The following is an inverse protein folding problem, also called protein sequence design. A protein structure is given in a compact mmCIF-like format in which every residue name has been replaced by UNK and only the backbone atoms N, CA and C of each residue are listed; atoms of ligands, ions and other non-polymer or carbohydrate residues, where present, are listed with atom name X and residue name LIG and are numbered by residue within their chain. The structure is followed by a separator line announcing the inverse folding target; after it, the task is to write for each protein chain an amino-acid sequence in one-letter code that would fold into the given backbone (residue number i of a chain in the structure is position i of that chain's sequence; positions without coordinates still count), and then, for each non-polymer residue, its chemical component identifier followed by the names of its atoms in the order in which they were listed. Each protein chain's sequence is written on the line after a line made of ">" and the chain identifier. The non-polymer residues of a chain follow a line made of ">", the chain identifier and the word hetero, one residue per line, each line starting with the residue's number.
data_IF_675586942003
#
_entry.id   IF_675586942003
#
_cell.length_a   1.000
_cell.length_b   1.000
_cell.length_c   1.000
_cell.angle_alpha   90.00
_cell.angle_beta   90.00
_cell.angle_gamma   90.00
#
_symmetry.space_group_name_H-M   'P 1'
#
loop_
_entity.id
_entity.type
_entity.pdbx_description
1 polymer ?
#
# COMPACT_ATOMS: atom_id res chain seq x y z
N UNK A 1 4.50 14.51 10.07
CA UNK A 1 3.56 14.75 10.82
C UNK A 1 2.52 13.42 10.28
N UNK A 2 2.10 12.69 11.31
CA UNK A 2 0.91 11.95 10.55
C UNK A 2 -0.49 12.69 10.92
N UNK A 3 -1.64 13.31 10.62
CA UNK A 3 -2.52 14.27 10.51
C UNK A 3 -3.23 13.38 10.93
N UNK A 4 -3.54 13.01 12.42
CA UNK A 4 -4.50 12.58 12.90
C UNK A 4 -5.00 13.91 13.57
N UNK A 5 -6.56 13.38 13.49
CA UNK A 5 -7.69 14.41 14.65
C UNK A 5 -6.94 15.04 15.93
N UNK A 6 -7.29 16.10 15.97
CA UNK A 6 -6.81 16.61 17.53
C UNK A 6 -8.05 15.94 18.26
N UNK A 7 -7.05 15.71 19.48
CA UNK A 7 -7.70 14.88 20.45
C UNK A 7 -7.89 13.20 20.85
N UNK A 8 -7.78 12.83 19.61
CA UNK A 8 -7.20 11.34 19.43
C UNK A 8 -6.39 10.45 20.68
N UNK A 9 -5.27 10.98 20.77
CA UNK A 9 -4.39 10.88 21.98
C UNK A 9 -5.58 10.97 23.65
N UNK A 10 -5.90 11.63 24.17
CA UNK A 10 -6.56 11.80 24.91
C UNK A 10 -7.75 10.93 24.98
N UNK A 11 -8.31 10.86 23.73
CA UNK A 11 -9.74 9.61 23.74
C UNK A 11 -9.05 8.21 24.22
N UNK A 12 -8.23 8.25 22.79
CA UNK A 12 -7.78 6.59 23.35
C UNK A 12 -7.00 6.40 24.93
N UNK A 13 -6.55 7.80 25.52
CA UNK A 13 -6.29 7.07 26.89
C UNK A 13 -7.47 7.32 27.87
N UNK A 14 -8.71 8.00 27.54
CA UNK A 14 -9.63 8.28 28.39
C UNK A 14 -10.44 7.01 28.29
N UNK A 15 -10.55 6.39 27.03
CA UNK A 15 -10.90 5.09 26.70
C UNK A 15 -10.54 3.57 27.25
N UNK A 16 -9.34 4.17 28.00
CA UNK A 16 -8.16 2.48 28.37
C UNK A 16 -7.62 1.88 27.41
N UNK A 17 -7.61 2.77 26.10
CA UNK A 17 -7.21 2.09 23.95
C UNK A 17 -5.64 2.06 24.23
N UNK A 18 -5.10 3.57 24.87
CA UNK A 18 -3.51 3.51 25.24
C UNK A 18 -3.48 4.09 26.68
N UNK A 19 -2.66 3.47 27.34
CA UNK A 19 -1.76 4.23 28.50
C UNK A 19 -1.36 5.43 29.05
N UNK A 20 -0.81 6.21 27.76
CA UNK A 20 -0.17 7.47 27.75
C UNK A 20 1.01 7.26 28.04
N UNK A 21 1.76 5.66 28.14
CA UNK A 21 3.18 5.54 27.79
C UNK A 21 3.48 4.86 26.57
N UNK A 22 5.23 5.62 26.56
CA UNK A 22 6.06 5.21 25.08
C UNK A 22 5.16 6.05 23.93
N UNK A 23 5.18 6.08 22.86
CA UNK A 23 5.01 6.48 21.56
C UNK A 23 3.57 6.05 21.13
N UNK A 24 2.52 6.46 20.61
CA UNK A 24 1.10 6.60 20.43
C UNK A 24 1.37 5.64 19.02
N UNK A 25 0.73 4.33 19.39
CA UNK A 25 0.38 3.28 17.66
C UNK A 25 -0.82 3.48 17.97
N UNK A 26 -1.11 3.74 16.86
CA UNK A 26 -2.61 4.06 16.61
C UNK A 26 -3.43 2.74 16.27
N UNK A 27 -2.57 1.97 15.89
CA UNK A 27 -2.75 1.04 15.12
C UNK A 27 -3.04 -0.43 16.48
N UNK A 28 -1.88 -0.27 16.93
CA UNK A 28 -2.52 -0.85 18.31
C UNK A 28 -3.31 -0.31 19.18
N UNK A 29 -3.63 0.98 19.59
CA UNK A 29 -4.44 1.25 20.55
C UNK A 29 -5.79 1.02 19.32
N UNK A 30 -6.36 1.24 18.51
CA UNK A 30 -7.47 0.93 17.90
C UNK A 30 -7.86 -0.52 17.57
N UNK A 31 -7.46 -1.60 16.79
CA UNK A 31 -7.20 -2.63 16.43
C UNK A 31 -7.48 -3.53 17.58
N UNK A 32 -7.05 -3.47 18.45
CA UNK A 32 -7.20 -4.74 19.84
C UNK A 32 -8.54 -4.34 20.24
N UNK A 33 -9.41 -3.99 20.00
CA UNK A 33 -10.81 -3.74 20.72
C UNK A 33 -11.65 -4.71 20.06
N UNK A 34 -11.23 -5.54 18.91
CA UNK A 34 -12.78 -6.25 18.30
C UNK A 34 -12.18 -6.40 16.66
N UNK A 35 -10.92 -6.45 16.36
CA UNK A 35 -10.82 -6.69 14.74
C UNK A 35 -10.50 -7.89 14.95
N UNK A 36 -11.00 -9.15 14.34
CA UNK A 36 -10.65 -10.28 13.91
C UNK A 36 -9.17 -10.61 13.81
N UNK A 37 -8.29 -11.00 14.70
CA UNK A 37 -7.17 -11.26 14.81
C UNK A 37 -6.65 -13.05 14.01
N UNK A 38 -8.14 -13.56 14.04
CA UNK A 38 -8.50 -14.34 13.10
C UNK A 38 -8.81 -14.69 11.66
N UNK A 39 -9.56 -13.67 11.33
CA UNK A 39 -9.10 -13.08 9.64
C UNK A 39 -7.97 -12.84 9.27
N UNK A 40 -6.77 -13.75 9.47
CA UNK A 40 -5.81 -13.95 8.52
C UNK A 40 -4.96 -12.40 8.05
N UNK A 41 -5.07 -11.47 8.88
CA UNK A 41 -3.84 -10.25 8.29
C UNK A 41 -2.42 -10.83 8.08
N UNK A 42 -2.27 -12.10 8.71
CA UNK A 42 -0.58 -12.28 8.88
C UNK A 42 -0.09 -12.44 8.04
N UNK A 43 -0.66 -12.82 6.79
CA UNK A 43 -0.03 -12.66 5.49
C UNK A 43 0.04 -11.73 4.74
N UNK A 44 -0.64 -11.06 4.23
CA UNK A 44 -0.10 -10.18 3.21
C UNK A 44 0.71 -8.75 3.78
N UNK A 45 0.28 -8.20 5.16
CA UNK A 45 1.26 -7.16 5.97
C UNK A 45 2.89 -7.41 5.83
N UNK A 46 3.08 -8.74 6.18
CA UNK A 46 4.13 -9.84 6.31
C UNK A 46 4.44 -9.44 4.58
N UNK A 47 3.97 -10.05 3.72
CA UNK A 47 4.57 -9.87 2.30
C UNK A 47 5.24 -8.86 1.84
N UNK A 48 3.52 -7.53 2.11
CA UNK A 48 4.00 -6.39 1.58
C UNK A 48 5.40 -5.83 2.15
N UNK A 49 5.55 -6.27 3.82
CA UNK A 49 6.94 -5.72 4.13
C UNK A 49 8.12 -6.65 3.59
N UNK A 50 8.38 -7.34 3.37
CA UNK A 50 9.41 -8.19 2.59
C UNK A 50 9.23 -7.84 1.37
N UNK A 51 8.37 -6.98 0.58
CA UNK A 51 8.59 -6.72 -1.03
C UNK A 51 8.97 -5.69 -0.79
N UNK A 52 8.70 -4.36 -0.06
CA UNK A 52 9.68 -3.06 0.40
C UNK A 52 10.46 -3.47 0.51
N UNK A 53 11.21 -4.17 1.67
CA UNK A 53 12.58 -4.67 2.52
C UNK A 53 13.28 -5.53 1.07
N UNK A 54 12.95 -5.58 -0.28
CA UNK A 54 13.67 -6.12 -1.29
C UNK A 54 13.45 -5.12 -2.57
N UNK A 55 12.33 -4.13 -2.55
CA UNK A 55 12.93 -3.41 -3.23
C UNK A 55 13.94 -2.00 -2.35
N UNK A 56 13.86 -1.82 -1.37
CA UNK A 56 14.74 -1.01 -0.51
C UNK A 56 16.15 -1.65 -0.78
N UNK A 57 16.53 -3.00 -0.72
CA UNK A 57 17.78 -3.62 -0.92
C UNK A 57 18.26 -3.41 -2.88
N UNK A 58 17.44 -3.55 -3.29
CA UNK A 58 17.67 -2.87 -4.60
C UNK A 58 17.93 -1.38 -4.73
N UNK A 59 17.51 -0.70 -4.74
CA UNK A 59 17.54 1.18 -4.32
C UNK A 59 19.16 1.26 -3.91
N UNK A 60 19.51 0.52 -2.82
CA UNK A 60 20.65 0.18 -2.06
C UNK A 60 21.77 0.06 -2.85
N UNK A 61 21.29 -0.97 -3.50
CA UNK A 61 22.32 -1.59 -4.38
C UNK A 61 22.58 -0.81 -5.96
N UNK A 62 21.54 -0.02 -6.73
CA UNK A 62 22.20 1.16 -7.05
C UNK A 62 21.01 0.31 -8.68
N UNK A 63 20.21 -0.57 -8.32
CA UNK A 63 19.20 -1.35 -9.55
C UNK A 63 18.15 -0.42 -9.68
N UNK A 64 17.74 0.19 -8.47
CA UNK A 64 16.27 1.43 -8.31
C UNK A 64 17.41 2.23 -7.82
N UNK A 65 16.90 3.64 -9.29
CA UNK A 65 16.93 4.57 -9.08
C UNK A 65 15.73 5.39 -8.58
N UNK A 66 15.95 6.77 -7.90
CA UNK A 66 15.03 7.64 -7.78
C UNK A 66 13.98 7.71 -8.83
N UNK A 67 14.65 7.90 -9.90
CA UNK A 67 14.31 8.43 -11.02
C UNK A 67 13.98 7.63 -12.29
N UNK A 68 13.91 6.22 -11.90
CA UNK A 68 13.38 5.15 -12.41
C UNK A 68 12.08 5.08 -12.30
N UNK A 69 11.43 5.61 -12.92
CA UNK A 69 9.79 5.82 -12.53
C UNK A 69 9.60 4.44 -12.89
N UNK A 70 9.75 3.56 -14.36
CA UNK A 70 9.37 2.43 -14.47
C UNK A 70 9.76 1.15 -13.89
N UNK A 71 11.42 1.15 -13.19
CA UNK A 71 11.49 -0.09 -12.36
C UNK A 71 10.66 0.13 -11.04
N UNK A 72 10.50 1.19 -10.40
CA UNK A 72 9.23 1.14 -9.36
C UNK A 72 8.20 0.90 -9.86
N UNK A 73 7.43 1.22 -10.99
CA UNK A 73 5.99 0.77 -11.09
C UNK A 73 5.84 -1.03 -11.84
N UNK A 74 6.76 -1.12 -12.25
CA UNK A 74 6.77 -2.28 -12.60
C UNK A 74 7.03 -3.27 -11.17
N UNK A 75 7.94 -3.04 -10.52
CA UNK A 75 8.13 -3.90 -8.79
C UNK A 75 6.82 -3.88 -8.19
N UNK A 76 6.07 -2.46 -8.11
CA UNK A 76 4.60 -2.42 -7.33
C UNK A 76 3.85 -3.21 -7.88
N UNK A 77 3.65 -3.34 -9.34
CA UNK A 77 2.84 -4.25 -10.07
C UNK A 77 2.86 -5.17 -9.78
N UNK A 78 4.23 -6.15 -9.87
CA UNK A 78 4.34 -7.15 -9.03
C UNK A 78 3.84 -7.95 -7.91
N UNK A 79 4.28 -6.34 -6.69
CA UNK A 79 3.43 -6.40 -5.46
C UNK A 79 1.98 -6.92 -5.63
N UNK A 80 1.33 -5.94 -6.39
CA UNK A 80 -0.15 -6.08 -6.45
C UNK A 80 -0.91 -7.26 -7.21
N UNK A 81 -0.12 -8.27 -7.94
CA UNK A 81 -0.12 -9.48 -8.64
C UNK A 81 0.37 -10.76 -7.81
N UNK A 82 1.12 -9.99 -6.43
CA UNK A 82 1.20 -11.54 -5.51
C UNK A 82 0.06 -12.29 -4.83
N UNK A 83 -0.59 -13.59 -5.65
CA UNK A 83 -1.33 -14.43 -5.83
C UNK A 83 -0.76 -15.40 -4.23
N UNK A 84 0.15 -15.75 -4.57
CA UNK A 84 1.07 -16.63 -3.00
C UNK A 84 0.73 -15.89 -1.66
N UNK A 85 1.09 -14.90 -1.94
CA UNK A 85 0.89 -14.30 -0.32
C UNK A 85 -0.54 -13.42 -0.13
N UNK A 86 -1.49 -13.93 -1.02
CA UNK A 86 -2.65 -13.32 -0.87
C UNK A 86 -3.04 -11.54 -1.20
N UNK A 87 -1.88 -11.03 -1.30
CA UNK A 87 -2.30 -9.55 -1.74
C UNK A 87 -3.03 -9.43 -2.68
N UNK A 88 -3.10 -10.31 -4.08
CA UNK A 88 -3.64 -10.63 -5.44
C UNK A 88 -4.46 -11.44 -4.23
N UNK A 89 -6.17 -11.23 -4.22
CA UNK A 89 -7.01 -12.52 -4.67
C UNK A 89 -7.32 -13.11 -5.99
N UNK A 90 -7.36 -14.12 -5.51
CA UNK A 90 -8.15 -15.35 -6.76
C UNK A 90 -8.67 -16.54 -5.86
N UNK A 91 -10.16 -16.66 -6.19
CA UNK A 91 -11.08 -18.08 -5.61
C UNK A 91 -10.72 -18.12 -4.46
N UNK A 92 -9.92 -17.64 -3.51
CA UNK A 92 -10.09 -17.49 -2.35
C UNK A 92 -11.33 -16.87 -1.23
N UNK A 93 -12.36 -17.36 -0.76
CA UNK A 93 -12.95 -17.47 -0.10
C UNK A 93 -14.50 -16.14 -0.93
N UNK A 94 -14.39 -16.92 -1.94
CA UNK A 94 -15.68 -15.71 -2.37
C UNK A 94 -15.56 -14.46 -2.98
N UNK A 95 -14.48 -14.07 -2.67
CA UNK A 95 -14.03 -12.33 -3.09
C UNK A 95 -12.97 -12.44 -4.02
N UNK A 96 -12.68 -12.10 -5.33
CA UNK A 96 -11.74 -12.19 -6.08
C UNK A 96 -11.43 -10.42 -6.27
N UNK A 97 -9.92 -10.13 -6.39
CA UNK A 97 -9.70 -8.52 -6.17
C UNK A 97 -9.89 -8.77 -7.78
N UNK A 98 -10.70 -7.26 -7.74
CA UNK A 98 -11.56 -6.55 -9.01
C UNK A 98 -10.69 -6.17 -10.21
N UNK A 99 -8.97 -5.60 -9.28
CA UNK A 99 -8.62 -4.77 -10.04
C UNK A 99 -7.47 -4.14 -9.44
N UNK A 100 -6.09 -3.63 -10.25
CA UNK A 100 -5.35 -2.71 -8.92
C UNK A 100 -4.56 -1.55 -9.80
N UNK A 101 -4.77 -0.73 -8.87
CA UNK A 101 -4.27 1.06 -9.02
C UNK A 101 -2.59 1.45 -8.70
N UNK A 102 -2.13 2.20 -9.45
CA UNK A 102 -1.08 2.47 -9.03
C UNK A 102 -1.17 3.94 -9.08
N UNK A 103 -0.52 4.60 -8.79
CA UNK A 103 -0.50 6.15 -8.67
C UNK A 103 0.77 6.66 -8.67
N UNK A 104 1.00 7.34 -9.81
CA UNK A 104 2.90 7.86 -9.57
C UNK A 104 2.16 9.49 -10.01
N UNK A 105 3.20 10.24 -8.86
CA UNK A 105 3.57 11.18 -8.95
C UNK A 105 4.99 11.67 -9.24
N UNK A 106 5.07 11.93 -10.47
CA UNK A 106 6.80 12.71 -10.72
C UNK A 106 7.28 13.62 -9.84
N UNK A 107 8.55 13.97 -10.56
CA UNK A 107 8.87 15.38 -10.13
C UNK A 107 8.39 16.47 -10.81
N UNK A 108 8.38 17.76 -10.15
CA UNK A 108 7.96 18.66 -11.16
C UNK A 108 8.16 19.03 -12.60
N UNK A 109 7.14 19.32 -13.45
CA UNK A 109 7.40 19.13 -14.84
C UNK A 109 7.13 17.62 -15.80
N UNK A 110 6.66 16.92 -15.17
CA UNK A 110 6.23 15.76 -15.42
C UNK A 110 4.87 15.57 -14.81
N UNK A 111 4.10 15.02 -15.94
CA UNK A 111 2.85 14.18 -16.22
C UNK A 111 2.41 13.59 -14.93
N UNK A 112 1.62 13.70 -13.90
CA UNK A 112 1.32 12.56 -13.00
C UNK A 112 0.13 11.28 -13.34
N UNK A 113 0.09 10.34 -12.89
CA UNK A 113 -1.06 9.46 -13.49
C UNK A 113 -1.58 8.28 -12.58
N UNK A 114 -2.39 7.75 -12.85
CA UNK A 114 -3.11 6.77 -12.21
C UNK A 114 -2.57 5.37 -13.34
N UNK A 115 -2.03 4.21 -12.88
CA UNK A 115 -2.36 3.42 -13.90
C UNK A 115 -3.90 2.19 -13.21
N UNK A 116 -3.83 1.37 -13.79
CA UNK A 116 -4.93 0.53 -13.47
C UNK A 116 -5.38 -0.48 -14.52
N UNK A 117 -5.82 -2.12 -14.00
CA UNK A 117 -6.04 -3.06 -14.82
C UNK A 117 -7.24 -2.94 -15.07
N UNK A 118 -8.50 -2.50 -14.21
CA UNK A 118 -10.29 -2.40 -14.21
C UNK A 118 -10.43 -3.94 -14.72
N UNK A 119 -9.78 -5.10 -14.46
CA UNK A 119 -9.94 -6.51 -13.98
C UNK A 119 -9.30 -7.54 -13.13
N UNK A 120 -9.95 -8.50 -12.95
CA UNK A 120 -10.01 -9.50 -11.57
C UNK A 120 -8.91 -10.33 -12.13
N UNK A 121 -8.24 -10.28 -13.17
CA UNK A 121 -7.20 -11.28 -13.43
C UNK A 121 -5.86 -10.55 -13.51
N UNK A 122 -4.82 -10.66 -12.38
CA UNK A 122 -3.61 -10.04 -12.60
C UNK A 122 -2.36 -10.51 -13.53
N UNK A 123 -2.82 -11.89 -14.06
CA UNK A 123 -1.76 -12.19 -15.05
C UNK A 123 -2.51 -11.68 -16.12
N UNK A 124 -3.48 -11.90 -17.01
CA UNK A 124 -3.94 -11.27 -17.90
C UNK A 124 -4.21 -9.92 -18.52
N UNK A 125 -3.96 -9.14 -17.85
CA UNK A 125 -4.71 -7.41 -17.55
C UNK A 125 -3.39 -6.77 -17.52
N UNK A 126 -3.11 -6.51 -18.35
CA UNK A 126 -2.17 -5.17 -18.44
C UNK A 126 -2.55 -3.69 -18.00
N UNK A 127 -1.74 -2.96 -17.75
CA UNK A 127 -1.85 -1.61 -16.65
C UNK A 127 -2.74 -0.64 -17.97
N UNK A 128 -3.43 0.37 -17.69
CA UNK A 128 -3.70 1.25 -18.71
C UNK A 128 -3.56 2.41 -18.02
N UNK A 129 -2.54 3.42 -18.54
CA UNK A 129 -2.01 4.92 -18.21
C UNK A 129 -3.32 5.74 -18.36
N UNK A 130 -4.06 6.45 -17.15
CA UNK A 130 -4.52 7.58 -17.07
C UNK A 130 -3.79 8.66 -16.44
N UNK A 131 -3.39 10.17 -17.57
CA UNK A 131 -2.62 10.74 -17.14
C UNK A 131 -3.27 12.28 -17.10
N UNK A 132 -2.61 12.38 -15.72
CA UNK A 132 -3.24 14.13 -15.92
C UNK A 132 -3.24 15.23 -16.11
N UNK A 133 -3.97 15.95 -16.40
CA UNK A 133 -3.59 17.32 -16.97
C UNK A 133 -2.21 18.07 -16.51
N UNK A 134 -0.93 18.79 -17.17
CA UNK A 134 -0.39 19.09 -16.52
C UNK A 134 -0.90 20.38 -15.75
N UNK A 135 -0.72 20.79 -14.83
CA UNK A 135 -0.62 22.52 -14.70
C UNK A 135 -0.68 23.26 -15.66
N UNK A 136 -1.34 24.00 -16.25
CA UNK A 136 -0.91 25.16 -16.93
C UNK A 136 0.07 26.16 -15.83
N UNK A 137 1.19 25.94 -16.76
CA UNK A 137 2.27 26.79 -16.30
C UNK A 137 1.72 28.80 -16.37
#
# INVERSE_FOLDING_TARGET
>A
HISTSAGLEQLCQQRGWWDGEGPFDWKRALSSGGGHASLGVCGREKAGQQHLATMAAAAAAGELGAGDARGWLERMAAVLRDETSGICFRDLHGFTSTGSQLSWIPPPGEQASHLFTCASDPVETSYKRFAFPTAAA
#
